data_IF_610536533516
#
_entry.id   IF_610536533516
#
_cell.length_a   1.000
_cell.length_b   1.000
_cell.length_c   1.000
_cell.angle_alpha   90.00
_cell.angle_beta   90.00
_cell.angle_gamma   90.00
#
_symmetry.space_group_name_H-M   'P 1'
#
loop_
_entity.id
_entity.type
_entity.pdbx_description
1 polymer ?
#
# COMPACT_ATOMS: atom_id res chain seq x y z
N UNK A 1 24.33 -28.31 -27.45
CA UNK A 1 23.51 -28.69 -26.14
C UNK A 1 23.06 -27.79 -24.96
N UNK A 2 23.70 -26.02 -25.30
CA UNK A 2 23.05 -25.25 -24.57
C UNK A 2 21.36 -24.22 -25.41
N UNK A 3 20.51 -24.97 -26.33
CA UNK A 3 19.51 -24.59 -27.26
C UNK A 3 18.19 -24.68 -26.35
N UNK A 4 18.86 -26.40 -25.26
CA UNK A 4 17.51 -26.65 -24.90
C UNK A 4 17.23 -26.18 -23.90
N UNK A 5 18.09 -25.58 -22.44
CA UNK A 5 17.82 -25.19 -21.09
C UNK A 5 17.59 -23.44 -21.36
N UNK A 6 17.65 -23.26 -22.40
CA UNK A 6 16.80 -21.70 -22.53
C UNK A 6 15.10 -21.84 -23.03
N UNK A 7 15.58 -23.09 -23.96
CA UNK A 7 13.45 -22.80 -24.38
C UNK A 7 12.42 -23.22 -23.07
N UNK A 8 13.13 -24.53 -22.40
CA UNK A 8 12.70 -24.83 -21.13
C UNK A 8 12.80 -23.95 -19.94
N UNK A 9 13.51 -23.11 -19.80
CA UNK A 9 13.68 -21.55 -19.33
C UNK A 9 11.94 -20.81 -19.41
N UNK A 10 11.99 -19.90 -21.13
CA UNK A 10 11.30 -19.50 -21.40
C UNK A 10 9.88 -20.04 -21.67
N UNK A 11 9.87 -21.37 -21.19
CA UNK A 11 8.68 -21.81 -21.23
C UNK A 11 7.98 -21.92 -20.06
N UNK A 12 8.83 -22.60 -18.70
CA UNK A 12 8.27 -22.17 -17.31
C UNK A 12 8.09 -20.81 -16.91
N UNK A 13 8.45 -20.11 -17.77
CA UNK A 13 8.05 -18.12 -17.42
C UNK A 13 7.04 -18.02 -18.03
N UNK A 14 6.77 -18.47 -19.00
CA UNK A 14 5.70 -18.57 -20.28
C UNK A 14 3.97 -19.02 -19.26
N UNK A 15 4.55 -20.10 -18.47
CA UNK A 15 3.77 -21.16 -17.73
C UNK A 15 2.96 -20.40 -16.35
N UNK A 16 4.24 -19.83 -16.12
CA UNK A 16 3.97 -19.29 -14.54
C UNK A 16 3.39 -17.72 -14.81
N UNK A 17 3.64 -17.01 -16.09
CA UNK A 17 2.33 -15.96 -16.19
C UNK A 17 1.25 -16.45 -16.55
N UNK A 18 1.00 -16.99 -17.58
CA UNK A 18 -0.15 -18.36 -17.40
C UNK A 18 -1.05 -18.03 -16.23
N UNK A 19 -0.40 -18.78 -15.46
CA UNK A 19 -1.11 -19.25 -13.83
C UNK A 19 -1.22 -18.21 -13.51
N UNK A 20 -0.17 -17.43 -13.30
CA UNK A 20 -0.71 -15.86 -12.81
C UNK A 20 -1.92 -14.87 -13.08
N UNK A 21 -2.28 -14.79 -14.62
CA UNK A 21 -3.12 -13.96 -15.17
C UNK A 21 -4.20 -15.43 -15.17
N UNK A 22 -4.44 -16.68 -14.79
CA UNK A 22 -5.42 -17.19 -14.66
C UNK A 22 -6.06 -17.46 -12.91
N UNK A 23 -4.84 -16.63 -12.05
CA UNK A 23 -5.62 -16.36 -10.86
C UNK A 23 -5.91 -15.02 -11.00
N UNK A 24 -5.92 -14.52 -11.88
CA UNK A 24 -6.14 -12.50 -11.64
C UNK A 24 -7.43 -12.38 -12.51
N UNK A 25 -7.99 -13.21 -13.69
CA UNK A 25 -9.14 -13.02 -14.14
C UNK A 25 -10.31 -13.62 -13.76
N UNK A 26 -10.74 -12.88 -12.83
CA UNK A 26 -12.15 -13.44 -12.47
C UNK A 26 -12.63 -14.74 -11.96
N UNK A 27 -12.21 -14.67 -10.74
CA UNK A 27 -12.99 -15.51 -9.47
C UNK A 27 -13.88 -14.28 -9.28
N UNK A 28 -15.28 -14.57 -9.68
CA UNK A 28 -16.55 -13.94 -8.59
C UNK A 28 -15.71 -14.11 -7.78
N UNK A 29 -16.43 -12.86 -6.64
CA UNK A 29 -15.98 -13.25 -5.13
C UNK A 29 -16.72 -14.09 -4.73
N UNK A 30 -16.08 -15.04 -4.48
CA UNK A 30 -16.75 -16.05 -3.47
C UNK A 30 -17.79 -15.70 -2.86
N UNK A 31 -18.90 -16.52 -2.28
CA UNK A 31 -19.41 -16.10 -1.31
C UNK A 31 -19.31 -15.17 -0.11
N UNK A 32 -18.60 -14.87 0.19
CA UNK A 32 -17.78 -14.09 1.11
C UNK A 32 -17.51 -12.79 1.15
N UNK A 33 -17.13 -12.14 0.02
CA UNK A 33 -17.50 -11.02 -0.18
C UNK A 33 -18.49 -10.63 -0.70
N UNK A 34 -19.81 -11.76 -1.21
CA UNK A 34 -20.89 -10.98 -1.13
C UNK A 34 -21.83 -10.80 0.43
N UNK A 35 -21.29 -11.67 1.17
CA UNK A 35 -21.52 -11.75 2.91
C UNK A 35 -20.86 -10.25 3.28
N UNK A 36 -20.00 -9.91 2.82
CA UNK A 36 -19.04 -8.31 3.32
C UNK A 36 -20.10 -7.22 2.79
N UNK A 37 -20.37 -7.65 1.28
CA UNK A 37 -20.99 -6.42 0.98
C UNK A 37 -22.34 -6.41 1.86
N UNK A 38 -22.79 -7.13 2.23
CA UNK A 38 -24.23 -7.09 2.84
C UNK A 38 -24.09 -6.81 4.57
N UNK A 39 -22.84 -7.37 5.32
CA UNK A 39 -22.82 -7.19 6.65
C UNK A 39 -22.43 -5.84 7.25
N UNK A 40 -21.96 -4.71 5.90
CA UNK A 40 -21.24 -3.52 6.78
C UNK A 40 -20.32 -3.74 7.92
N UNK A 41 -19.66 -4.79 7.36
CA UNK A 41 -18.36 -4.73 8.12
C UNK A 41 -17.19 -4.24 8.32
N UNK A 42 -16.45 -3.18 9.47
CA UNK A 42 -15.54 -2.38 9.58
C UNK A 42 -14.17 -2.83 9.40
N UNK A 43 -13.58 -4.32 9.50
CA UNK A 43 -12.42 -4.26 9.79
C UNK A 43 -12.23 -5.20 8.64
N UNK A 44 -11.00 -6.13 8.72
CA UNK A 44 -10.84 -7.22 7.64
C UNK A 44 -11.74 -8.39 7.42
N UNK A 45 -11.46 -9.25 6.78
CA UNK A 45 -12.05 -10.42 6.96
C UNK A 45 -11.25 -11.21 6.94
N UNK A 46 -9.84 -11.30 7.44
CA UNK A 46 -8.94 -12.29 7.49
C UNK A 46 -8.40 -11.76 9.42
N UNK A 47 -9.17 -11.69 10.34
CA UNK A 47 -9.13 -11.30 12.02
C UNK A 47 -7.63 -12.06 12.11
N UNK A 48 -6.62 -13.32 11.41
CA UNK A 48 -5.92 -14.30 11.94
C UNK A 48 -4.51 -13.99 11.00
N UNK A 49 -5.00 -12.82 10.44
CA UNK A 49 -3.73 -12.06 9.61
C UNK A 49 -3.68 -10.60 10.31
N UNK A 50 -4.27 -9.85 11.39
CA UNK A 50 -4.08 -8.71 12.07
C UNK A 50 -3.08 -8.80 13.51
N UNK A 51 -2.32 -8.08 13.25
CA UNK A 51 -1.18 -7.90 14.10
C UNK A 51 -0.93 -7.13 14.99
N UNK A 52 -0.23 -6.88 15.98
CA UNK A 52 -0.53 -5.75 16.86
C UNK A 52 1.13 -5.42 16.38
N UNK A 53 1.20 -3.84 16.46
CA UNK A 53 2.71 -3.30 16.00
C UNK A 53 3.96 -3.75 17.45
N UNK A 54 3.62 -4.38 18.04
CA UNK A 54 4.66 -4.91 18.88
C UNK A 54 5.17 -6.38 18.62
N UNK A 55 4.69 -7.07 18.03
CA UNK A 55 4.96 -8.32 17.37
C UNK A 55 6.14 -8.09 16.95
N UNK A 56 6.70 -7.49 16.06
CA UNK A 56 7.83 -6.91 15.81
C UNK A 56 7.69 -5.54 14.00
N UNK A 57 8.55 -5.72 13.33
CA UNK A 57 8.81 -4.25 12.93
C UNK A 57 7.37 -4.49 11.88
N UNK A 58 7.08 -3.23 11.67
CA UNK A 58 5.20 -2.97 10.85
C UNK A 58 6.07 -2.74 9.25
N UNK A 59 7.43 -1.58 9.06
CA UNK A 59 7.90 -1.59 7.75
C UNK A 59 7.83 -2.73 7.05
N UNK A 60 7.27 -3.59 6.28
CA UNK A 60 7.90 -4.53 5.45
C UNK A 60 8.99 -4.50 4.23
N UNK A 61 10.42 -5.24 4.24
CA UNK A 61 10.72 -5.33 3.28
C UNK A 61 10.28 -4.92 1.66
N UNK A 62 10.67 -4.13 0.99
CA UNK A 62 9.92 -4.47 -0.50
C UNK A 62 9.90 -5.22 -1.45
N UNK A 63 10.46 -6.35 -1.41
CA UNK A 63 11.07 -7.02 -2.28
C UNK A 63 9.80 -8.23 -1.27
N UNK A 64 9.17 -8.12 -0.22
CA UNK A 64 7.65 -9.12 0.32
C UNK A 64 6.89 -8.45 -1.07
N UNK A 65 6.61 -8.09 -1.86
CA UNK A 65 5.68 -7.22 -2.91
C UNK A 65 6.78 -7.68 -4.23
N UNK A 66 5.97 -8.54 -4.98
CA UNK A 66 6.33 -8.75 -6.40
C UNK A 66 7.13 -7.24 -7.49
N UNK A 67 5.73 -6.71 -7.21
CA UNK A 67 5.47 -5.96 -8.15
C UNK A 67 6.25 -4.11 -7.58
N UNK A 68 6.84 -4.17 -6.69
CA UNK A 68 7.31 -3.08 -6.36
C UNK A 68 9.19 -3.12 -5.92
N UNK A 69 9.98 -4.41 -5.36
CA UNK A 69 10.84 -4.42 -4.69
C UNK A 69 11.39 -3.76 -4.00
N UNK A 70 12.78 -4.24 -3.34
CA UNK A 70 13.24 -3.39 -2.28
C UNK A 70 14.43 -2.28 -2.70
N UNK A 71 14.44 -2.34 -3.43
CA UNK A 71 15.17 -0.69 -4.03
C UNK A 71 14.54 -0.08 -5.16
N UNK A 72 15.06 1.25 -5.17
CA UNK A 72 14.50 1.65 -6.63
C UNK A 72 15.73 1.22 -7.65
N UNK A 73 14.87 1.10 -9.08
CA UNK A 73 16.06 1.06 -10.00
C UNK A 73 16.56 1.59 -10.95
N UNK A 74 15.83 2.95 -10.96
CA UNK A 74 15.77 4.20 -12.06
C UNK A 74 15.38 5.23 -11.46
N UNK A 75 16.32 6.42 -12.41
CA UNK A 75 15.51 7.67 -11.78
C UNK A 75 16.36 8.24 -10.87
N UNK A 76 15.76 9.67 -10.41
CA UNK A 76 16.39 10.53 -8.77
C UNK A 76 16.83 9.86 -8.00
N UNK A 77 15.93 8.62 -7.57
CA UNK A 77 15.71 7.99 -6.03
C UNK A 77 16.61 6.27 -6.42
N UNK A 78 17.41 6.53 -7.82
CA UNK A 78 18.24 5.25 -7.89
C UNK A 78 18.89 4.83 -6.39
N UNK A 79 18.62 3.88 -6.10
CA UNK A 79 19.36 3.10 -4.77
C UNK A 79 18.60 3.00 -3.49
N UNK A 80 17.57 4.15 -3.27
CA UNK A 80 16.26 4.33 -2.24
C UNK A 80 16.10 2.81 -1.88
N UNK A 81 15.80 2.59 0.00
CA UNK A 81 15.67 1.67 -0.12
C UNK A 81 14.14 1.51 -0.17
N UNK A 82 13.79 0.71 -0.49
CA UNK A 82 11.44 0.46 -0.38
C UNK A 82 11.51 -0.10 0.54
N UNK A 83 10.14 0.62 1.66
CA UNK A 83 9.73 -0.72 2.78
C UNK A 83 8.01 -0.35 1.93
N UNK A 84 7.32 -0.78 2.94
CA UNK A 84 5.85 -0.86 3.02
C UNK A 84 5.32 -1.03 4.19
N UNK A 85 4.13 -0.51 4.38
CA UNK A 85 3.26 -0.48 4.90
C UNK A 85 1.81 -1.12 4.88
N UNK A 86 1.08 -1.98 5.58
CA UNK A 86 0.02 -2.46 5.50
C UNK A 86 -0.83 -2.57 6.77
N UNK A 87 -1.76 -1.46 7.09
CA UNK A 87 -2.57 -1.24 7.55
C UNK A 87 -4.36 -2.23 7.33
N UNK A 88 -4.93 -2.57 8.79
CA UNK A 88 -6.25 -3.29 9.00
C UNK A 88 -7.01 -2.51 7.05
N UNK A 89 -7.74 -3.16 6.57
CA UNK A 89 -8.70 -2.50 5.35
C UNK A 89 -9.83 -2.19 6.41
N UNK A 90 -10.80 -1.43 5.90
CA UNK A 90 -12.30 -0.79 6.41
C UNK A 90 -11.37 0.02 7.66
N UNK A 91 -11.30 -0.75 8.71
CA UNK A 91 -10.84 0.03 9.98
C UNK A 91 -10.61 1.10 10.37
N UNK A 92 -9.57 1.39 8.57
CA UNK A 92 -8.73 2.68 8.54
C UNK A 92 -9.05 3.38 7.23
N UNK A 93 -9.92 2.81 6.84
CA UNK A 93 -10.65 2.96 5.36
C UNK A 93 -11.77 4.64 5.77
N UNK A 94 -11.69 5.67 4.82
CA UNK A 94 -12.72 6.31 5.18
C UNK A 94 -14.25 5.64 4.32
N UNK A 95 -15.52 5.67 5.25
CA UNK A 95 -16.62 4.97 4.51
C UNK A 95 -16.85 5.32 2.65
N UNK A 96 -16.55 6.66 2.38
CA UNK A 96 -16.59 6.79 1.06
C UNK A 96 -15.58 6.30 -0.14
N UNK A 97 -15.03 5.43 0.42
CA UNK A 97 -14.34 4.40 -0.47
C UNK A 97 -14.95 3.83 -1.56
N UNK A 98 -14.72 3.90 -2.81
CA UNK A 98 -15.51 3.62 -3.89
C UNK A 98 -15.33 1.89 -3.92
N UNK A 99 -13.88 1.14 -3.52
CA UNK A 99 -13.56 -0.08 -3.33
C UNK A 99 -13.96 -0.35 -2.34
N UNK A 100 -14.72 -0.23 -1.29
CA UNK A 100 -15.18 -0.67 0.27
C UNK A 100 -15.27 -1.98 -0.37
N UNK A 101 -16.32 -2.42 -0.96
CA UNK A 101 -16.63 -4.21 -1.04
C UNK A 101 -15.86 -5.09 -2.18
N UNK A 102 -14.95 -4.30 -3.15
CA UNK A 102 -14.15 -4.80 -4.15
C UNK A 102 -12.67 -4.82 -3.85
N UNK A 103 -12.37 -4.33 -1.90
CA UNK A 103 -11.20 -3.96 -1.84
C UNK A 103 -10.12 -4.82 -1.98
N UNK A 104 -9.16 -5.04 -2.38
CA UNK A 104 -8.25 -5.97 -2.80
C UNK A 104 -7.46 -7.16 -1.97
N UNK A 105 -7.78 -6.13 -0.31
CA UNK A 105 -7.59 -7.21 0.86
C UNK A 105 -8.31 -8.08 0.88
N UNK A 106 -9.91 -8.04 -0.12
CA UNK A 106 -10.49 -9.70 0.38
C UNK A 106 -10.27 -10.42 -0.59
N UNK A 107 -8.85 -10.25 -1.53
CA UNK A 107 -8.07 -11.25 -2.15
C UNK A 107 -6.60 -11.67 -1.32
N UNK A 108 -6.44 -10.91 -0.63
CA UNK A 108 -5.34 -11.18 0.47
C UNK A 108 -5.06 -12.16 1.69
N UNK A 109 -5.48 -13.17 2.16
CA UNK A 109 -5.93 -13.93 3.24
C UNK A 109 -4.42 -14.19 3.88
N UNK A 110 -3.45 -14.24 3.47
CA UNK A 110 -2.17 -14.05 4.33
C UNK A 110 -1.25 -12.90 4.17
N UNK A 111 -1.59 -11.65 3.62
CA UNK A 111 -1.37 -10.47 3.90
C UNK A 111 -1.28 -9.82 5.38
N UNK A 112 -0.23 -9.81 6.29
CA UNK A 112 -0.23 -9.40 7.62
C UNK A 112 -0.55 -8.09 7.68
N UNK A 113 -1.72 -7.43 8.22
CA UNK A 113 -1.90 -6.04 8.35
C UNK A 113 -1.74 -5.71 9.98
N UNK A 114 -1.46 -4.42 10.51
CA UNK A 114 -1.30 -4.06 11.76
C UNK A 114 -2.34 -3.46 11.99
N UNK A 115 -2.38 -3.46 13.24
CA UNK A 115 -3.62 -2.21 14.21
C UNK A 115 -3.58 -0.68 13.81
N UNK A 116 -4.31 0.00 13.69
CA UNK A 116 -3.63 1.47 13.99
C UNK A 116 -4.18 1.78 15.63
N UNK A 117 -3.07 3.08 15.78
CA UNK A 117 -3.02 3.35 17.28
C UNK A 117 -2.04 4.11 17.66
N UNK A 118 -1.69 4.53 18.71
CA UNK A 118 -0.54 4.56 19.18
C UNK A 118 0.25 4.03 19.30
N UNK A 119 0.35 2.86 19.26
CA UNK A 119 1.44 1.19 19.21
C UNK A 119 2.45 1.13 17.78
N UNK A 120 1.26 1.74 17.40
CA UNK A 120 1.91 1.81 15.80
C UNK A 120 2.54 3.00 15.06
N UNK A 121 1.91 4.17 15.70
CA UNK A 121 2.60 5.50 15.55
C UNK A 121 4.16 5.27 16.05
N UNK A 122 3.86 4.44 17.94
CA UNK A 122 5.44 4.88 17.83
C UNK A 122 6.49 3.78 17.45
N UNK A 123 5.57 2.71 17.45
CA UNK A 123 6.51 1.91 16.16
C UNK A 123 6.96 2.47 14.45
N UNK A 124 6.65 3.07 14.15
CA UNK A 124 6.70 4.01 12.84
C UNK A 124 7.76 5.24 13.21
N UNK A 125 7.42 6.00 14.32
CA UNK A 125 8.81 7.17 14.54
C UNK A 125 10.17 5.72 14.68
N UNK A 126 10.24 5.19 15.81
CA UNK A 126 11.18 4.06 15.77
C UNK A 126 11.76 3.88 14.26
N UNK A 127 11.10 2.91 13.52
CA UNK A 127 11.84 2.41 12.63
C UNK A 127 12.14 3.01 11.24
N UNK A 128 11.38 4.16 11.32
CA UNK A 128 11.67 5.25 9.68
C UNK A 128 13.11 5.76 11.01
N UNK A 129 13.15 6.17 12.07
CA UNK A 129 14.64 6.64 12.46
C UNK A 129 15.46 5.85 12.02
N UNK A 130 15.19 4.61 12.49
CA UNK A 130 16.55 3.38 12.13
C UNK A 130 16.80 3.05 10.46
N UNK A 131 15.28 3.25 9.75
CA UNK A 131 15.83 3.37 7.88
C UNK A 131 16.69 4.58 7.83
N UNK A 132 16.41 5.58 8.18
CA UNK A 132 16.70 6.83 7.75
C UNK A 132 18.61 6.60 8.42
N UNK A 133 18.82 6.38 9.05
CA UNK A 133 19.92 5.96 9.93
C UNK A 133 20.94 5.26 8.68
N UNK A 134 20.14 4.43 8.84
CA UNK A 134 20.93 3.20 7.77
C UNK A 134 21.17 3.39 5.65
N UNK A 135 20.19 4.06 5.61
CA UNK A 135 19.84 4.60 3.77
C UNK A 135 20.42 5.75 4.15
N UNK A 136 20.73 6.49 2.81
CA UNK A 136 20.56 7.88 2.67
C UNK A 136 19.25 8.37 2.24
N UNK A 137 18.33 7.32 1.52
CA UNK A 137 17.39 7.84 1.12
C UNK A 137 16.24 6.43 1.21
N UNK A 138 14.74 6.75 1.75
CA UNK A 138 14.02 5.29 1.69
C UNK A 138 12.85 6.00 1.41
N UNK A 139 12.18 5.37 0.54
CA UNK A 139 11.06 5.22 0.23
C UNK A 139 9.84 4.71 0.97
N UNK A 140 9.07 4.81 1.45
CA UNK A 140 7.96 4.54 1.97
C UNK A 140 6.50 4.41 1.59
N UNK A 141 6.21 3.00 0.73
CA UNK A 141 4.87 3.12 0.28
C UNK A 141 3.91 2.77 1.27
N UNK A 142 2.45 3.53 1.53
CA UNK A 142 1.65 3.99 1.99
C UNK A 142 0.38 3.54 0.91
N UNK A 143 -0.31 3.01 1.41
CA UNK A 143 -0.93 1.67 2.03
C UNK A 143 -1.05 0.62 1.32
N UNK A 144 -0.26 -0.56 1.59
CA UNK A 144 -0.18 -1.44 1.15
C UNK A 144 -2.44 -2.52 0.80
N UNK A 145 -2.53 -2.00 1.95
CA UNK A 145 -4.31 -1.87 2.42
C UNK A 145 -4.64 -1.04 3.97
N UNK A 146 -5.65 -0.54 3.62
CA UNK A 146 -5.96 0.73 5.03
C UNK A 146 -5.67 2.28 4.07
N UNK A 147 -5.75 2.75 5.01
CA UNK A 147 -6.05 4.31 4.50
C UNK A 147 -5.36 5.20 5.76
N UNK A 148 -5.00 6.24 5.82
CA UNK A 148 -5.03 7.47 7.09
C UNK A 148 -6.25 7.56 7.96
N UNK A 149 -6.30 6.90 9.27
CA UNK A 149 -7.10 6.85 9.84
C UNK A 149 -6.92 8.11 10.85
N UNK A 150 -6.56 9.04 11.09
CA UNK A 150 -6.56 9.99 12.03
C UNK A 150 -5.77 11.30 11.23
N UNK A 151 -5.88 12.49 11.73
CA UNK A 151 -5.69 13.76 11.61
C UNK A 151 -4.07 13.21 12.48
N UNK A 152 -4.22 12.80 13.30
CA UNK A 152 -2.58 12.79 14.20
C UNK A 152 -1.91 11.82 13.63
N UNK A 153 -2.48 10.64 13.15
CA UNK A 153 -1.41 10.02 12.08
C UNK A 153 -0.83 10.59 11.05
N UNK A 154 -2.09 11.33 10.27
CA UNK A 154 -1.35 12.28 9.12
C UNK A 154 -0.34 13.50 9.44
N UNK A 155 -0.72 13.98 10.77
CA UNK A 155 0.35 14.64 11.47
C UNK A 155 2.14 13.79 11.84
N UNK A 156 2.05 12.51 12.39
CA UNK A 156 3.12 12.19 11.97
C UNK A 156 3.64 12.31 10.95
N UNK A 157 2.99 11.61 10.02
CA UNK A 157 3.86 11.52 8.58
C UNK A 157 5.01 12.72 8.31
N UNK A 158 3.58 14.28 8.71
CA UNK A 158 4.41 15.37 8.81
C UNK A 158 5.76 15.94 9.50
N UNK A 159 5.54 15.07 10.27
CA UNK A 159 7.10 15.08 11.54
C UNK A 159 7.51 14.40 10.86
N UNK A 160 7.85 13.15 10.27
CA UNK A 160 9.02 12.36 9.77
C UNK A 160 9.45 12.82 8.62
N UNK A 161 8.69 13.37 8.08
CA UNK A 161 8.95 14.40 6.58
C UNK A 161 10.06 15.23 7.26
N UNK A 162 9.20 16.18 7.94
CA UNK A 162 10.04 17.57 8.41
C UNK A 162 11.75 16.98 9.27
N UNK A 163 11.90 16.04 9.68
CA UNK A 163 12.65 15.60 10.53
C UNK A 163 13.97 14.73 9.19
N UNK A 164 13.39 14.11 8.48
CA UNK A 164 14.45 13.00 8.05
C UNK A 164 14.27 13.70 6.33
N UNK A 165 15.44 14.37 6.20
CA UNK A 165 15.29 14.43 4.64
C UNK A 165 15.30 14.03 3.61
N UNK A 166 16.15 12.66 3.76
CA UNK A 166 16.48 11.69 2.74
C UNK A 166 14.57 10.23 2.78
N UNK A 167 13.80 11.00 3.74
CA UNK A 167 12.64 10.41 3.20
C UNK A 167 11.50 10.68 2.42
N UNK A 168 11.39 9.66 1.77
CA UNK A 168 10.07 10.01 0.54
C UNK A 168 8.57 8.94 0.88
N UNK A 169 7.77 9.29 1.12
CA UNK A 169 6.22 8.61 0.90
C UNK A 169 5.44 8.84 -0.28
N UNK A 170 5.02 7.44 -0.74
CA UNK A 170 3.89 7.56 -2.12
C UNK A 170 2.67 6.20 -1.51
N UNK A 171 2.15 6.81 -1.96
CA UNK A 171 0.94 5.54 -2.07
C UNK A 171 -0.93 6.24 -2.37
N UNK A 172 -1.94 5.61 -2.24
CA UNK A 172 -3.11 6.34 -2.24
C UNK A 172 -4.14 6.43 -1.10
N UNK A 173 -4.85 7.34 -1.17
CA UNK A 173 -5.91 7.37 -0.40
C UNK A 173 -7.43 7.55 -1.05
N UNK A 174 -8.02 7.09 -0.32
CA UNK A 174 -10.29 7.08 -0.91
C UNK A 174 -10.55 8.80 -0.13
N UNK A 175 -9.37 9.43 0.57
CA UNK A 175 -10.00 10.33 1.18
C UNK A 175 -10.83 11.44 0.43
N UNK A 176 -11.95 12.11 0.41
CA UNK A 176 -12.18 13.28 -0.73
C UNK A 176 -11.62 14.48 -0.13
N UNK A 177 -10.95 15.23 -1.31
CA UNK A 177 -9.92 16.58 -0.73
C UNK A 177 -10.76 17.48 -0.64
N UNK A 178 -12.37 17.33 -0.25
CA UNK A 178 -13.08 18.21 0.78
C UNK A 178 -12.79 18.21 1.91
N UNK A 179 -12.33 16.62 2.12
CA UNK A 179 -12.77 16.62 4.28
C UNK A 179 -11.64 17.32 4.78
N UNK A 180 -11.60 17.25 6.25
CA UNK A 180 -10.34 17.27 6.77
C UNK A 180 -9.11 16.87 5.76
N UNK A 181 -8.78 15.44 6.76
CA UNK A 181 -7.84 14.52 6.03
C UNK A 181 -7.82 14.51 4.49
N UNK A 182 -8.65 14.62 3.47
CA UNK A 182 -8.07 14.56 2.52
C UNK A 182 -7.16 16.12 1.63
N UNK A 183 -7.65 17.58 2.76
CA UNK A 183 -7.36 18.79 2.38
C UNK A 183 -5.83 18.46 3.18
N UNK A 184 -5.91 17.80 4.25
CA UNK A 184 -4.51 17.96 5.06
C UNK A 184 -3.53 16.83 4.19
N UNK A 185 -3.85 15.74 3.48
CA UNK A 185 -3.37 14.88 2.99
C UNK A 185 -2.41 15.60 1.61
N UNK A 186 -3.46 16.80 0.80
CA UNK A 186 -3.48 17.25 -0.43
C UNK A 186 -2.41 18.87 -0.30
N UNK A 187 -2.34 19.66 1.21
CA UNK A 187 -1.71 20.56 1.56
C UNK A 187 -0.16 19.62 1.88
N UNK A 188 0.24 18.23 2.20
CA UNK A 188 1.63 17.90 2.68
C UNK A 188 1.91 17.67 1.09
N UNK A 189 1.77 17.91 0.25
CA UNK A 189 2.48 17.99 -1.13
C UNK A 189 3.06 19.19 -1.77
N UNK A 190 2.12 20.23 -1.22
CA UNK A 190 2.73 21.73 -1.21
C UNK A 190 4.07 22.01 -0.60
N UNK A 191 3.85 21.51 0.49
CA UNK A 191 4.46 21.88 1.66
C UNK A 191 5.88 20.85 1.46
N UNK A 192 6.11 19.36 0.96
CA UNK A 192 6.97 18.41 0.78
C UNK A 192 7.14 18.30 -0.50
N UNK A 193 6.67 18.54 -1.40
CA UNK A 193 6.75 18.76 -2.88
C UNK A 193 6.96 16.93 -3.17
N UNK A 194 7.85 16.44 -4.34
CA UNK A 194 8.43 14.76 -4.16
C UNK A 194 8.56 14.13 -3.31
N UNK A 195 8.48 14.65 -2.19
CA UNK A 195 8.66 13.63 -1.21
C UNK A 195 7.54 12.92 -0.47
N UNK A 196 6.41 13.94 -1.15
CA UNK A 196 5.39 13.30 -0.90
C UNK A 196 4.27 13.06 -1.63
N UNK A 197 4.16 12.06 -2.16
CA UNK A 197 3.54 11.32 -3.39
C UNK A 197 2.16 10.21 -3.40
N UNK A 198 1.43 11.13 -2.51
CA UNK A 198 0.11 10.72 -1.92
C UNK A 198 -1.06 10.89 -3.10
N UNK A 199 -1.78 10.11 -3.84
CA UNK A 199 -2.61 10.40 -4.49
C UNK A 199 -4.09 9.87 -4.49
N UNK A 200 -5.16 10.93 -4.91
CA UNK A 200 -6.43 10.56 -4.72
C UNK A 200 -6.81 9.31 -5.64
N UNK A 201 -7.55 8.02 -4.61
CA UNK A 201 -7.99 7.15 -5.63
C UNK A 201 -9.45 6.96 -5.91
N UNK A 202 -9.82 6.99 -7.29
CA UNK A 202 -11.19 7.16 -7.82
C UNK A 202 -11.44 8.11 -8.52
N UNK A 203 -10.11 9.27 -8.81
CA UNK A 203 -10.82 10.56 -8.94
C UNK A 203 -9.75 11.13 -10.10
N UNK A 204 -10.63 12.22 -11.10
CA UNK A 204 -9.57 12.35 -12.18
C UNK A 204 -8.38 14.07 -11.42
N UNK A 205 -7.74 14.32 -12.36
CA UNK A 205 -6.85 15.38 -12.14
C UNK A 205 -5.50 15.46 -12.08
N UNK A 206 -4.76 15.49 -11.71
CA UNK A 206 -3.29 15.55 -12.03
C UNK A 206 -2.57 14.72 -10.59
N UNK A 207 -3.33 14.81 -9.39
CA UNK A 207 -2.87 13.81 -8.31
C UNK A 207 -4.14 12.63 -8.09
N UNK A 208 -5.35 12.47 -9.09
CA UNK A 208 -5.69 11.53 -9.37
C UNK A 208 -5.58 9.72 -9.78
N UNK A 209 -6.05 8.85 -9.64
CA UNK A 209 -5.86 7.48 -10.08
C UNK A 209 -7.50 7.14 -10.46
N UNK A 210 -7.15 6.16 -11.24
CA UNK A 210 -8.62 5.39 -11.65
C UNK A 210 -7.79 4.17 -11.92
N UNK A 211 -8.93 3.12 -11.30
CA UNK A 211 -8.63 1.66 -12.01
C UNK A 211 -9.34 1.71 -12.87
N UNK A 212 -8.70 1.46 -14.08
CA UNK A 212 -8.85 0.76 -15.64
C UNK A 212 -9.75 -0.49 -15.10
N UNK A 213 -10.92 -0.34 -15.21
CA UNK A 213 -11.99 -1.62 -16.06
C UNK A 213 -10.92 -2.29 -17.30
N UNK A 214 -10.87 -3.32 -17.22
CA UNK A 214 -10.76 -3.90 -18.59
C UNK A 214 -11.91 -4.07 -19.55
N UNK A 215 -11.34 -4.07 -20.53
CA UNK A 215 -12.69 -3.68 -21.90
C UNK A 215 -13.05 -5.08 -21.40
N UNK A 216 -14.35 -5.79 -21.57
CA UNK A 216 -14.90 -7.00 -21.66
C UNK A 216 -15.23 -6.83 -22.96
N UNK A 217 -14.35 -7.42 -24.22
CA UNK A 217 -15.02 -7.95 -25.19
C UNK A 217 -15.72 -9.08 -25.36
#
# INVERSE_FOLDING_TARGET
MKNRTEAARAERGRKAVRDRRRCQVGRPASGIAAVVAASGQEGTLYPSALREPVDGPVLKDGNNLSKIGGQVLVGWLKGAKIVTLTLEERATCPRSCEMWRRCYGNSSPFTHRYRHGPELEAALEREVAALCEKHDQVLVRLHVLGDFYSGEYIALWQRLLGRHEGLHVFGFTAWPEKTVNGSRIAWMRDVFGMRWSVRHSGRGGEWGSFTIDWPTE
#
